data_IF_286866564099
#
_entry.id   IF_286866564099
#
_cell.length_a   1.000
_cell.length_b   1.000
_cell.length_c   1.000
_cell.angle_alpha   90.00
_cell.angle_beta   90.00
_cell.angle_gamma   90.00
#
_symmetry.space_group_name_H-M   'P 1'
#
loop_
_entity.id
_entity.type
_entity.pdbx_description
1 polymer ?
#
# COMPACT_ATOMS: atom_id res chain seq x y z
N UNK A 1 -2.76 29.26 -16.86
CA UNK A 1 -1.38 29.50 -17.12
C UNK A 1 -0.75 30.16 -18.46
N UNK A 2 -0.67 31.24 -17.97
CA UNK A 2 0.16 32.42 -18.30
C UNK A 2 1.36 32.33 -18.88
N UNK A 3 2.63 32.64 -20.19
CA UNK A 3 3.42 32.29 -20.21
C UNK A 3 3.79 34.04 -20.41
N UNK A 4 4.30 35.09 -19.22
CA UNK A 4 4.45 36.16 -19.33
C UNK A 4 5.94 37.01 -19.64
N UNK A 5 6.58 35.64 -20.00
CA UNK A 5 8.17 35.76 -20.72
C UNK A 5 8.19 36.46 -22.27
N UNK A 6 9.19 36.46 -22.56
CA UNK A 6 9.50 36.62 -24.19
C UNK A 6 9.97 35.78 -24.67
N UNK A 7 10.47 34.62 -24.57
CA UNK A 7 10.33 33.37 -24.97
C UNK A 7 9.28 32.44 -25.31
N UNK A 8 9.04 31.41 -25.97
CA UNK A 8 8.12 30.32 -25.51
C UNK A 8 8.76 29.63 -25.17
N UNK A 9 7.88 28.80 -24.35
CA UNK A 9 7.95 27.78 -23.75
C UNK A 9 7.57 26.03 -24.61
N UNK A 10 8.17 25.72 -25.50
CA UNK A 10 8.29 24.50 -26.05
C UNK A 10 8.45 23.36 -25.25
N UNK A 11 7.54 22.00 -25.96
CA UNK A 11 7.64 21.19 -24.84
C UNK A 11 7.33 20.79 -23.42
N UNK A 12 6.78 21.75 -22.85
CA UNK A 12 6.52 21.65 -21.71
C UNK A 12 5.45 21.32 -20.71
N UNK A 13 5.82 20.56 -19.92
CA UNK A 13 4.95 19.34 -19.26
C UNK A 13 4.50 19.83 -18.47
N UNK A 14 3.12 20.17 -17.97
CA UNK A 14 2.46 20.42 -16.30
C UNK A 14 1.20 19.75 -16.66
N UNK A 15 0.49 19.51 -15.24
CA UNK A 15 -0.89 18.85 -15.23
C UNK A 15 -0.92 18.51 -13.39
N UNK A 16 -2.35 18.26 -13.09
CA UNK A 16 -2.45 17.44 -12.21
C UNK A 16 -1.75 16.36 -11.83
N UNK A 17 -1.61 16.22 -10.88
CA UNK A 17 -1.54 14.93 -9.88
C UNK A 17 -2.31 14.37 -8.77
N UNK A 18 -2.48 13.30 -8.68
CA UNK A 18 -2.31 12.66 -7.40
C UNK A 18 -1.62 11.53 -6.87
N UNK A 19 -1.08 12.19 -5.46
CA UNK A 19 -0.20 11.39 -4.75
C UNK A 19 -1.08 10.83 -3.77
N UNK A 20 -0.30 9.94 -2.93
CA UNK A 20 -0.75 9.11 -1.36
C UNK A 20 -0.09 8.53 -0.82
N UNK A 21 -0.54 8.99 0.75
CA UNK A 21 0.21 8.51 1.91
C UNK A 21 -0.46 6.84 2.87
N UNK A 22 -1.37 6.38 1.68
CA UNK A 22 -1.82 4.81 1.73
C UNK A 22 -2.44 4.24 0.67
N UNK A 23 -2.44 2.74 0.39
CA UNK A 23 -2.52 2.45 -0.71
C UNK A 23 -1.98 2.19 -2.13
N UNK A 24 -2.45 2.63 -3.25
CA UNK A 24 -1.70 2.24 -4.80
C UNK A 24 -2.26 3.43 -5.61
N UNK A 25 -1.51 3.36 -6.60
CA UNK A 25 -1.94 4.70 -7.86
C UNK A 25 -2.59 3.32 -8.76
N UNK A 26 -3.30 3.90 -10.03
CA UNK A 26 -3.76 2.62 -10.81
C UNK A 26 -4.47 3.48 -12.05
N UNK A 27 -4.05 3.12 -12.97
CA UNK A 27 -4.53 3.65 -14.74
C UNK A 27 -5.17 2.89 -15.38
N UNK A 28 -6.52 3.05 -15.67
CA UNK A 28 -7.30 2.07 -16.62
C UNK A 28 -6.34 1.16 -17.56
N UNK A 29 -6.48 0.11 -18.46
CA UNK A 29 -5.42 -0.36 -19.60
C UNK A 29 -3.92 -0.77 -18.76
N UNK A 30 -3.93 -0.26 -18.03
CA UNK A 30 -2.55 -0.50 -17.61
C UNK A 30 -2.25 -1.14 -16.08
N UNK A 31 -3.16 -0.55 -15.30
CA UNK A 31 -3.45 -1.30 -13.74
C UNK A 31 -2.43 -0.17 -13.02
N UNK A 32 -1.71 -1.16 -11.43
CA UNK A 32 -0.65 -1.00 -11.14
C UNK A 32 0.92 -0.69 -11.65
N UNK A 33 1.89 0.20 -11.32
CA UNK A 33 3.03 -0.21 -11.72
C UNK A 33 4.11 1.31 -11.88
N UNK A 34 4.80 0.99 -12.74
CA UNK A 34 5.48 2.16 -12.92
C UNK A 34 5.87 2.42 -14.65
N UNK A 35 5.66 3.71 -14.64
CA UNK A 35 5.95 4.42 -15.84
C UNK A 35 6.75 5.62 -15.48
N UNK A 36 7.59 5.90 -16.39
CA UNK A 36 8.52 6.80 -16.81
C UNK A 36 7.66 8.27 -17.31
N UNK A 37 8.03 9.38 -17.11
CA UNK A 37 7.26 10.15 -18.16
C UNK A 37 7.58 9.90 -19.40
N UNK A 38 6.43 9.77 -19.73
CA UNK A 38 5.91 9.21 -21.21
C UNK A 38 4.44 9.42 -21.52
N UNK A 39 4.15 9.65 -23.09
CA UNK A 39 3.51 9.43 -23.81
C UNK A 39 2.59 8.39 -23.35
N UNK A 40 1.33 8.38 -23.24
CA UNK A 40 -0.16 7.87 -22.61
C UNK A 40 -0.36 6.40 -23.47
N UNK A 41 -0.16 6.86 -24.81
CA UNK A 41 -0.84 6.00 -26.11
C UNK A 41 0.78 4.99 -26.07
N UNK A 42 1.64 5.39 -25.47
CA UNK A 42 2.87 4.11 -25.61
C UNK A 42 2.44 3.20 -24.56
N UNK A 43 1.82 3.36 -23.95
CA UNK A 43 1.76 2.20 -22.84
C UNK A 43 0.10 1.63 -23.11
N UNK A 44 -0.83 2.09 -24.49
CA UNK A 44 -2.13 1.62 -24.58
C UNK A 44 -3.11 2.23 -23.79
N UNK A 45 -2.83 3.33 -23.46
CA UNK A 45 -3.54 3.84 -22.05
C UNK A 45 -4.38 4.79 -22.95
N UNK A 46 -5.96 4.46 -23.19
CA UNK A 46 -6.96 5.10 -23.92
C UNK A 46 -7.73 6.05 -22.88
N UNK A 47 -7.86 5.59 -21.53
CA UNK A 47 -8.70 6.47 -20.94
C UNK A 47 -8.20 7.95 -20.39
N UNK A 48 -8.64 8.66 -19.91
CA UNK A 48 -8.56 10.31 -19.67
C UNK A 48 -8.84 10.30 -17.91
N UNK A 49 -8.08 9.11 -16.80
CA UNK A 49 -8.56 9.04 -15.64
C UNK A 49 -7.80 7.88 -15.00
N UNK A 50 -7.00 8.94 -13.83
CA UNK A 50 -6.27 7.61 -13.39
C UNK A 50 -6.89 7.78 -11.59
N UNK A 51 -6.27 6.70 -11.05
CA UNK A 51 -6.43 6.45 -9.42
C UNK A 51 -5.50 6.80 -8.58
N UNK A 52 -5.90 7.21 -7.02
CA UNK A 52 -5.09 6.32 -6.11
C UNK A 52 -6.32 5.48 -5.39
N UNK A 53 -5.99 4.27 -4.71
CA UNK A 53 -7.14 3.85 -4.20
C UNK A 53 -6.74 2.76 -3.15
N UNK A 54 -6.94 2.36 -1.64
CA UNK A 54 -6.69 1.42 -0.98
C UNK A 54 -8.34 0.26 -0.93
N UNK A 55 -8.49 -0.06 0.13
CA UNK A 55 -9.75 -0.69 0.61
C UNK A 55 -10.63 0.80 0.86
N UNK A 56 -10.46 1.10 1.55
CA UNK A 56 -11.32 1.81 2.80
C UNK A 56 -11.15 3.54 1.56
N UNK A 57 -10.92 3.43 0.52
CA UNK A 57 -10.90 4.84 -0.04
C UNK A 57 -10.75 4.86 -1.97
N UNK A 58 -11.26 5.65 -2.21
CA UNK A 58 -10.53 5.62 -3.53
C UNK A 58 -10.64 7.10 -4.24
N UNK A 59 -9.48 7.71 -4.55
CA UNK A 59 -9.72 9.00 -5.34
C UNK A 59 -9.70 8.82 -6.67
N UNK A 60 -10.49 9.53 -7.84
CA UNK A 60 -10.09 9.86 -8.75
C UNK A 60 -9.73 11.19 -9.20
N UNK A 61 -8.80 10.93 -10.08
CA UNK A 61 -8.40 12.11 -10.75
C UNK A 61 -8.60 12.14 -12.54
N UNK A 62 -9.52 12.70 -12.68
CA UNK A 62 -9.81 13.07 -14.47
C UNK A 62 -9.48 14.31 -15.06
N UNK A 63 -8.30 13.70 -16.30
CA UNK A 63 -7.80 15.16 -16.48
C UNK A 63 -8.31 14.77 -17.96
N UNK A 64 -8.98 15.49 -18.51
CA UNK A 64 -9.52 15.59 -20.31
C UNK A 64 -8.39 15.71 -20.79
N UNK A 65 -8.46 15.01 -22.17
CA UNK A 65 -7.27 15.09 -23.03
C UNK A 65 -5.60 15.07 -23.05
N UNK A 66 -5.73 14.67 -21.79
CA UNK A 66 -3.93 14.29 -21.24
C UNK A 66 -2.83 13.51 -21.70
N UNK A 67 -1.62 14.12 -22.35
CA UNK A 67 -0.89 13.66 -23.37
C UNK A 67 0.05 12.76 -22.31
N UNK A 68 0.65 12.67 -21.21
CA UNK A 68 1.51 11.90 -20.50
C UNK A 68 0.89 11.74 -19.64
N UNK A 69 1.98 10.63 -18.86
CA UNK A 69 1.95 10.35 -17.65
C UNK A 69 3.11 10.10 -17.32
N UNK A 70 3.12 9.80 -15.85
CA UNK A 70 4.14 8.86 -14.78
C UNK A 70 3.40 8.32 -13.47
N UNK A 71 3.48 7.31 -14.09
CA UNK A 71 3.28 6.63 -12.85
C UNK A 71 3.91 6.00 -11.61
N UNK A 72 4.01 5.14 -10.32
CA UNK A 72 4.34 4.97 -9.60
C UNK A 72 3.63 4.50 -8.74
N UNK A 73 3.65 3.36 -7.75
CA UNK A 73 2.84 2.53 -7.14
C UNK A 73 2.24 3.42 -6.19
N UNK A 74 2.42 4.66 -5.69
CA UNK A 74 1.98 6.20 -4.91
C UNK A 74 2.17 7.21 -5.28
N UNK A 75 1.91 7.37 -6.72
CA UNK A 75 1.44 8.31 -7.17
C UNK A 75 1.08 8.82 -8.68
N UNK A 76 -0.28 9.36 -8.96
CA UNK A 76 -0.46 8.98 -11.06
C UNK A 76 -0.33 10.41 -11.20
N UNK A 77 0.36 10.82 -12.05
CA UNK A 77 0.53 12.82 -12.61
C UNK A 77 0.17 12.74 -14.25
N UNK A 78 -1.16 13.43 -14.36
CA UNK A 78 -1.41 13.57 -15.57
C UNK A 78 -0.84 14.89 -16.04
N UNK A 79 -0.33 14.73 -17.29
CA UNK A 79 0.42 15.72 -17.92
C UNK A 79 0.00 16.10 -19.26
N UNK A 80 0.29 17.34 -19.35
CA UNK A 80 -0.08 18.28 -21.30
C UNK A 80 1.47 18.61 -21.21
N UNK A 81 1.56 17.60 -22.79
CA UNK A 81 2.46 18.55 -23.60
C UNK A 81 2.11 19.71 -23.78
N UNK A 82 2.60 20.93 -23.92
CA UNK A 82 2.06 21.96 -24.77
C UNK A 82 3.21 23.05 -24.75
N UNK A 83 3.34 23.66 -25.70
CA UNK A 83 4.04 25.24 -26.02
C UNK A 83 3.02 26.33 -25.95
N UNK A 84 3.81 27.15 -25.18
CA UNK A 84 3.23 28.28 -24.56
C UNK A 84 3.93 29.55 -25.21
N UNK A 85 3.47 30.21 -26.01
CA UNK A 85 4.07 31.57 -26.77
C UNK A 85 4.11 32.68 -26.03
N UNK A 86 4.80 33.68 -25.94
CA UNK A 86 4.91 34.74 -25.26
C UNK A 86 3.15 35.57 -25.44
N UNK A 87 2.74 35.65 -24.20
CA UNK A 87 1.58 36.52 -23.84
C UNK A 87 0.60 35.65 -23.85
N UNK A 88 0.82 34.06 -24.66
CA UNK A 88 -0.46 32.75 -24.58
C UNK A 88 -0.88 32.29 -23.25
N UNK A 89 -2.61 32.38 -23.17
CA UNK A 89 -2.30 31.60 -22.15
C UNK A 89 -3.32 30.20 -22.18
N UNK A 90 -3.40 29.61 -21.45
CA UNK A 90 -4.03 28.11 -21.14
C UNK A 90 -4.93 27.65 -20.24
N UNK A 91 -5.78 26.95 -19.87
CA UNK A 91 -6.62 26.82 -18.89
C UNK A 91 -6.51 25.17 -19.53
N UNK A 92 -6.36 24.50 -18.19
CA UNK A 92 -6.46 22.78 -17.98
C UNK A 92 -7.39 22.68 -16.99
N UNK A 93 -8.06 21.87 -17.21
CA UNK A 93 -9.54 21.39 -16.81
C UNK A 93 -9.54 20.08 -15.59
N UNK A 94 -9.53 20.14 -14.75
CA UNK A 94 -9.39 18.51 -14.26
C UNK A 94 -10.48 18.55 -12.96
N UNK A 95 -10.70 17.20 -12.72
CA UNK A 95 -11.55 16.67 -11.60
C UNK A 95 -11.49 15.80 -10.69
N UNK A 96 -11.39 16.01 -9.60
CA UNK A 96 -10.99 15.13 -8.28
C UNK A 96 -12.27 14.63 -7.53
N UNK A 97 -11.98 13.15 -7.75
CA UNK A 97 -13.86 12.20 -7.45
C UNK A 97 -13.01 11.59 -5.83
N UNK A 98 -13.99 11.95 -5.01
CA UNK A 98 -13.72 11.21 -4.04
C UNK A 98 -14.66 9.91 -3.31
N UNK A 99 -14.46 8.86 -3.43
CA UNK A 99 -15.43 7.80 -2.72
C UNK A 99 -14.44 7.49 -1.44
N UNK A 100 -15.39 7.23 -0.32
CA UNK A 100 -15.21 6.30 0.84
C UNK A 100 -14.67 4.93 1.01
N UNK A 101 -14.97 4.51 -0.52
CA UNK A 101 -14.54 3.29 -0.29
C UNK A 101 -13.73 2.91 -1.77
N UNK A 102 -13.02 2.04 -1.99
CA UNK A 102 -11.95 1.48 -3.25
C UNK A 102 -12.94 0.70 -4.31
N UNK A 103 -14.31 1.47 -4.61
CA UNK A 103 -14.99 1.10 -5.93
C UNK A 103 -14.38 1.92 -6.92
N UNK A 104 -13.71 1.52 -8.09
CA UNK A 104 -12.62 2.16 -9.21
C UNK A 104 -14.41 2.16 -10.01
N UNK A 105 -15.25 1.50 -10.68
CA UNK A 105 -16.32 1.62 -11.13
C UNK A 105 -17.44 2.43 -11.41
N UNK A 106 -17.27 2.93 -9.84
CA UNK A 106 -17.95 3.97 -9.58
C UNK A 106 -17.14 5.52 -10.18
N UNK A 107 -15.84 5.11 -10.18
CA UNK A 107 -14.95 6.77 -10.81
C UNK A 107 -15.25 6.47 -12.46
N UNK A 108 -15.29 5.25 -13.04
CA UNK A 108 -15.51 5.29 -14.11
C UNK A 108 -16.58 6.06 -14.85
N UNK A 109 -17.59 5.53 -13.89
CA UNK A 109 -19.28 5.80 -14.08
C UNK A 109 -19.29 7.30 -14.02
N UNK A 110 -18.65 8.28 -12.82
CA UNK A 110 -18.52 9.29 -12.86
C UNK A 110 -17.95 10.25 -13.83
N UNK A 111 -16.93 9.92 -14.24
CA UNK A 111 -15.92 9.98 -15.33
C UNK A 111 -17.00 10.23 -17.00
N UNK A 112 -17.72 8.91 -17.02
CA UNK A 112 -18.81 8.92 -17.87
C UNK A 112 -19.96 9.81 -17.91
N UNK A 113 -20.37 10.17 -16.71
CA UNK A 113 -21.51 11.34 -16.57
C UNK A 113 -21.22 12.63 -16.68
N UNK A 114 -19.34 12.77 -16.64
CA UNK A 114 -19.30 14.91 -17.02
C UNK A 114 -19.48 14.42 -18.10
N UNK A 115 -18.96 13.39 -19.01
CA UNK A 115 -18.88 13.28 -20.56
C UNK A 115 -20.00 13.50 -21.41
N UNK A 116 -21.04 13.05 -20.56
CA UNK A 116 -22.08 12.43 -21.13
C UNK A 116 -22.65 11.54 -21.76
N UNK A 117 -21.56 10.43 -21.60
CA UNK A 117 -21.39 9.06 -22.23
C UNK A 117 -22.27 8.32 -21.35
N UNK A 118 -22.82 7.21 -22.40
CA UNK A 118 -24.22 6.07 -22.42
C UNK A 118 -23.91 5.68 -21.26
N UNK A 119 -24.35 4.72 -20.48
CA UNK A 119 -23.75 3.32 -19.29
C UNK A 119 -25.02 2.18 -19.43
N UNK A 120 -24.33 1.07 -19.37
CA UNK A 120 -25.25 -0.10 -19.21
C UNK A 120 -24.94 -0.22 -17.68
N UNK A 121 -25.72 -0.83 -17.31
CA UNK A 121 -26.02 -1.77 -16.05
C UNK A 121 -26.17 -3.08 -15.96
N UNK A 122 -24.94 -3.44 -14.85
CA UNK A 122 -24.59 -4.90 -14.47
C UNK A 122 -24.60 -4.87 -13.37
N UNK A 123 -25.39 -6.37 -12.68
CA UNK A 123 -26.19 -6.12 -11.22
C UNK A 123 -26.06 -8.19 -10.98
N UNK A 124 -25.79 -8.27 -9.90
CA UNK A 124 -26.05 -9.81 -9.69
C UNK A 124 -25.61 -10.47 -8.28
N UNK A 125 -25.28 -11.33 -8.30
CA UNK A 125 -24.93 -12.02 -6.82
C UNK A 125 -23.37 -12.85 -7.21
N UNK A 126 -22.65 -12.56 -6.05
CA UNK A 126 -21.06 -13.43 -5.75
C UNK A 126 -21.05 -14.75 -4.54
N UNK A 127 -21.07 -15.42 -4.68
CA UNK A 127 -20.39 -16.50 -3.97
C UNK A 127 -19.16 -17.21 -3.77
N UNK A 128 -18.97 -17.72 -2.95
CA UNK A 128 -17.97 -19.13 -2.92
C UNK A 128 -18.43 -20.21 -3.88
N UNK A 129 -17.35 -21.24 -4.19
CA UNK A 129 -17.68 -22.35 -4.88
C UNK A 129 -19.01 -23.65 -3.69
N UNK A 130 -18.72 -22.86 -2.41
CA UNK A 130 -19.86 -24.04 -1.79
C UNK A 130 -20.87 -23.04 -1.06
N UNK A 131 -21.22 -21.98 -1.84
CA UNK A 131 -22.97 -20.98 -1.54
C UNK A 131 -22.90 -20.52 -0.71
N UNK A 132 -21.38 -20.03 0.13
CA UNK A 132 -21.35 -19.18 0.99
C UNK A 132 -21.70 -17.64 0.32
N UNK A 133 -21.71 -16.62 1.01
CA UNK A 133 -21.96 -15.20 0.49
C UNK A 133 -20.13 -14.69 0.34
N UNK A 134 -19.98 -14.22 -0.89
CA UNK A 134 -18.94 -13.29 -1.13
C UNK A 134 -18.46 -12.57 -0.43
N UNK A 135 -17.58 -12.07 0.95
CA UNK A 135 -17.56 -10.91 1.77
C UNK A 135 -16.18 -10.35 1.69
N UNK A 136 -16.28 -8.67 1.33
CA UNK A 136 -15.22 -7.83 0.89
C UNK A 136 -14.61 -8.74 -0.67
N UNK A 137 -15.49 -9.15 -1.26
CA UNK A 137 -15.21 -9.04 -2.47
C UNK A 137 -15.15 -8.16 -3.38
N UNK A 138 -14.80 -8.08 -4.67
CA UNK A 138 -15.08 -7.32 -5.83
C UNK A 138 -15.27 -8.17 -7.34
N UNK A 139 -16.01 -7.38 -7.58
CA UNK A 139 -15.95 -7.74 -9.36
C UNK A 139 -15.55 -6.74 -10.32
N UNK A 140 -14.39 -7.82 -11.15
CA UNK A 140 -12.91 -7.22 -11.49
C UNK A 140 -13.76 -6.77 -12.94
N UNK A 141 -13.67 -5.76 -13.41
CA UNK A 141 -13.87 -5.79 -15.09
C UNK A 141 -12.74 -5.05 -15.86
N UNK A 142 -12.45 -5.65 -16.83
CA UNK A 142 -11.56 -5.72 -18.08
C UNK A 142 -12.10 -5.54 -19.34
N UNK A 143 -11.07 -4.65 -20.11
CA UNK A 143 -11.41 -4.21 -21.72
C UNK A 143 -10.28 -4.59 -21.94
N UNK A 144 -10.73 -5.02 -23.39
CA UNK A 144 -8.91 -5.77 -24.35
C UNK A 144 -8.24 -6.41 -23.69
N UNK A 145 -8.81 -7.66 -22.51
CA UNK A 145 -7.72 -8.31 -21.38
C UNK A 145 -7.03 -7.15 -20.48
N UNK A 146 -7.55 -6.14 -20.47
CA UNK A 146 -6.62 -5.16 -19.44
C UNK A 146 -7.29 -4.39 -18.42
N UNK A 147 -6.64 -4.41 -17.16
CA UNK A 147 -7.68 -3.75 -16.11
C UNK A 147 -8.26 -2.49 -16.55
N UNK A 148 -9.78 -2.32 -16.05
CA UNK A 148 -10.70 -1.13 -16.46
C UNK A 148 -10.99 -0.70 -14.93
N UNK A 149 -11.39 -1.10 -14.08
CA UNK A 149 -12.11 -1.11 -13.03
C UNK A 149 -12.60 -2.21 -12.24
N UNK A 150 -12.96 -1.86 -11.03
CA UNK A 150 -13.65 -3.16 -10.18
C UNK A 150 -14.79 -2.52 -9.36
N UNK A 151 -15.75 -3.06 -9.06
CA UNK A 151 -16.99 -2.61 -8.33
C UNK A 151 -16.76 -3.50 -7.14
N UNK A 152 -17.57 -2.88 -5.63
CA UNK A 152 -17.99 -3.89 -4.55
C UNK A 152 -18.59 -4.66 -4.59
N UNK A 153 -18.58 -6.06 -4.18
CA UNK A 153 -19.08 -6.74 -3.64
C UNK A 153 -19.88 -6.64 -1.63
N UNK A 154 -21.31 -6.23 -1.91
CA UNK A 154 -21.37 -6.03 -0.18
C UNK A 154 -22.62 -7.20 -0.16
N UNK A 155 -22.44 -7.96 1.18
CA UNK A 155 -23.54 -8.85 1.14
C UNK A 155 -23.90 -9.89 0.27
N UNK A 156 -22.68 -10.02 -0.67
CA UNK A 156 -22.98 -11.27 -1.50
C UNK A 156 -23.16 -10.72 -2.82
N UNK A 157 -24.14 -9.33 -2.72
CA UNK A 157 -24.88 -8.74 -4.12
C UNK A 157 -23.66 -7.81 -4.68
N UNK A 158 -23.26 -7.30 -6.25
CA UNK A 158 -23.12 -6.45 -6.33
C UNK A 158 -23.88 -5.51 -7.63
N UNK A 159 -23.37 -4.32 -7.97
CA UNK A 159 -23.91 -3.92 -8.84
C UNK A 159 -23.24 -2.86 -9.55
N UNK A 160 -23.09 -2.59 -11.34
CA UNK A 160 -21.94 -1.32 -11.36
C UNK A 160 -22.26 -1.28 -12.93
N UNK A 161 -21.67 0.01 -13.26
CA UNK A 161 -22.02 0.94 -14.32
C UNK A 161 -21.31 0.75 -15.68
N UNK A 162 -21.35 0.50 -16.84
CA UNK A 162 -19.76 0.36 -17.88
C UNK A 162 -20.22 1.53 -19.03
N UNK A 163 -19.46 1.89 -19.13
CA UNK A 163 -19.38 2.85 -20.89
C UNK A 163 -20.21 1.57 -21.59
N UNK A 164 -21.08 2.55 -22.74
CA UNK A 164 -21.49 1.98 -23.72
C UNK A 164 -21.20 2.65 -25.08
N UNK A 165 -20.87 1.92 -25.93
CA UNK A 165 -20.73 0.68 -26.14
C UNK A 165 -19.86 0.04 -25.74
N UNK A 166 -19.43 -1.24 -25.68
CA UNK A 166 -18.20 -1.59 -25.07
C UNK A 166 -18.07 -3.44 -25.03
N UNK A 167 -16.67 -4.09 -25.21
CA UNK A 167 -17.03 -5.28 -24.54
C UNK A 167 -15.94 -5.70 -23.69
N UNK A 168 -16.18 -6.06 -22.40
CA UNK A 168 -15.79 -6.96 -21.38
C UNK A 168 -15.92 -7.87 -20.79
N UNK A 169 -14.69 -8.51 -20.12
CA UNK A 169 -14.70 -9.34 -19.51
C UNK A 169 -14.97 -9.36 -17.80
N UNK A 170 -15.64 -10.19 -17.13
CA UNK A 170 -15.90 -9.66 -15.76
C UNK A 170 -15.63 -10.95 -15.12
N UNK A 171 -14.82 -10.73 -13.81
CA UNK A 171 -15.17 -12.30 -13.28
C UNK A 171 -15.23 -11.58 -11.32
N UNK A 172 -15.36 -12.44 -10.63
CA UNK A 172 -15.10 -12.15 -9.01
C UNK A 172 -14.14 -12.66 -7.98
N UNK A 173 -13.68 -12.05 -7.01
CA UNK A 173 -12.60 -12.22 -6.60
C UNK A 173 -12.48 -11.72 -5.31
N UNK A 174 -12.05 -11.92 -4.31
CA UNK A 174 -11.53 -11.57 -2.82
C UNK A 174 -10.28 -11.74 -2.31
N UNK A 175 -10.11 -11.33 -1.51
CA UNK A 175 -8.23 -11.51 -0.76
C UNK A 175 -8.19 -13.10 -0.51
N UNK A 176 -6.73 -13.50 -0.45
CA UNK A 176 -6.53 -15.02 -0.85
C UNK A 176 -8.13 -16.08 -1.59
N UNK A 177 -8.34 -15.18 -2.17
CA UNK A 177 -9.45 -16.45 -2.98
C UNK A 177 -8.75 -16.44 -4.16
N UNK A 178 -9.06 -17.89 -4.85
CA UNK A 178 -9.11 -17.86 -6.36
C UNK A 178 -10.29 -17.32 -7.37
N UNK A 179 -9.73 -16.20 -8.75
CA UNK A 179 -10.79 -15.62 -9.48
C UNK A 179 -11.93 -16.75 -9.79
N UNK A 180 -13.27 -16.25 -9.97
CA UNK A 180 -14.24 -17.21 -11.06
C UNK A 180 -14.21 -17.32 -12.01
N UNK A 181 -14.69 -17.79 -12.62
CA UNK A 181 -14.37 -18.02 -14.06
C UNK A 181 -14.69 -16.85 -14.82
N UNK A 182 -14.41 -16.39 -15.59
CA UNK A 182 -14.43 -15.01 -16.40
C UNK A 182 -15.70 -14.93 -17.31
N UNK A 183 -16.40 -14.08 -17.17
CA UNK A 183 -17.65 -14.23 -18.31
C UNK A 183 -17.05 -12.78 -19.03
N UNK A 184 -17.71 -13.29 -20.48
CA UNK A 184 -17.52 -11.85 -21.14
C UNK A 184 -18.81 -11.18 -21.75
N UNK A 185 -18.90 -10.04 -22.15
CA UNK A 185 -19.89 -9.32 -22.16
C UNK A 185 -19.81 -8.28 -23.54
N UNK A 186 -20.79 -7.86 -24.61
CA UNK A 186 -20.67 -7.29 -25.10
C UNK A 186 -21.89 -6.10 -25.06
N UNK A 187 -22.11 -4.66 -24.25
CA UNK A 187 -22.82 -3.91 -23.96
C UNK A 187 -23.21 -2.77 -24.73
N UNK A 188 -24.71 -2.76 -25.18
CA UNK A 188 -25.13 -1.62 -25.95
C UNK A 188 -25.80 -0.87 -24.89
N UNK A 189 -25.89 1.09 -25.03
CA UNK A 189 -26.61 1.47 -24.13
C UNK A 189 -28.30 1.86 -23.65
N UNK A 190 -27.90 1.25 -22.42
CA UNK A 190 -29.15 1.10 -21.33
C UNK A 190 -29.94 0.05 -21.45
N UNK A 191 -28.80 -1.09 -21.61
CA UNK A 191 -29.36 -2.62 -21.45
C UNK A 191 -29.10 -2.37 -19.56
N UNK A 192 -29.46 -3.43 -19.42
CA UNK A 192 -29.52 -4.00 -18.01
C UNK A 192 -28.79 -5.89 -18.35
N UNK A 193 -27.95 -6.30 -17.30
CA UNK A 193 -26.94 -7.90 -17.45
C UNK A 193 -27.48 -7.96 -15.63
N UNK A 194 -27.56 -9.21 -15.87
CA UNK A 194 -27.93 -10.16 -14.26
C UNK A 194 -26.76 -10.93 -14.84
N UNK A 195 -25.71 -11.32 -13.96
CA UNK A 195 -24.61 -11.85 -13.89
C UNK A 195 -24.06 -12.48 -12.65
N UNK A 196 -24.03 -13.53 -12.14
CA UNK A 196 -23.67 -14.41 -10.88
C UNK A 196 -22.91 -15.48 -11.23
N UNK A 197 -21.76 -15.39 -10.47
CA UNK A 197 -20.55 -16.19 -9.98
C UNK A 197 -20.80 -16.67 -8.44
N UNK A 198 -20.77 -17.78 -8.72
CA UNK A 198 -20.81 -18.89 -8.09
C UNK A 198 -19.76 -19.60 -7.47
N UNK A 199 -18.93 -19.45 -8.20
CA UNK A 199 -17.35 -20.73 -8.67
C UNK A 199 -16.08 -20.05 -7.74
N UNK A 200 -16.23 -18.64 -6.93
CA UNK A 200 -15.33 -18.13 -6.24
C UNK A 200 -14.54 -19.17 -5.46
N UNK A 201 -13.68 -19.52 -5.89
CA UNK A 201 -12.70 -20.88 -4.80
C UNK A 201 -12.34 -20.54 -3.37
N UNK A 202 -12.23 -20.78 -2.45
CA UNK A 202 -11.82 -20.63 -1.10
C UNK A 202 -10.59 -20.60 -0.79
N UNK A 203 -9.72 -19.86 0.04
CA UNK A 203 -8.46 -19.63 0.20
C UNK A 203 -7.94 -20.85 0.71
N UNK A 204 -6.88 -21.54 0.93
CA UNK A 204 -6.11 -22.28 1.61
C UNK A 204 -5.70 -22.35 2.89
N UNK A 205 -5.23 -22.57 4.32
CA UNK A 205 -4.56 -21.44 5.32
C UNK A 205 -2.71 -22.33 5.27
N UNK A 206 -2.29 -21.59 5.52
CA UNK A 206 -0.85 -21.81 5.61
C UNK A 206 -0.32 -21.61 7.00
N UNK A 207 0.08 -22.62 7.85
CA UNK A 207 0.77 -21.98 9.64
C UNK A 207 2.25 -22.63 8.87
N UNK A 208 2.78 -21.99 9.25
CA UNK A 208 4.29 -21.57 8.87
C UNK A 208 5.19 -21.34 10.42
N UNK A 209 5.95 -22.40 11.02
CA UNK A 209 6.82 -22.13 12.46
C UNK A 209 8.34 -22.25 11.86
N UNK A 210 8.88 -20.79 12.52
CA UNK A 210 10.10 -20.52 12.21
C UNK A 210 11.24 -21.49 13.17
N UNK A 211 12.01 -21.70 13.16
CA UNK A 211 13.15 -21.93 14.20
C UNK A 211 14.80 -21.73 13.81
N UNK A 212 15.44 -21.55 14.49
CA UNK A 212 16.72 -21.73 14.71
C UNK A 212 17.14 -22.67 14.53
N UNK A 213 18.39 -23.25 13.60
CA UNK A 213 19.30 -24.15 13.10
C UNK A 213 20.15 -24.46 14.21
N UNK A 214 20.69 -23.17 14.95
CA UNK A 214 21.30 -23.90 15.95
C UNK A 214 21.11 -24.60 17.49
N UNK A 215 20.05 -23.99 17.96
CA UNK A 215 18.86 -24.04 19.09
C UNK A 215 17.88 -24.51 19.22
N UNK A 216 17.27 -24.91 17.84
CA UNK A 216 16.02 -25.08 17.64
C UNK A 216 14.61 -24.14 18.56
N UNK A 217 15.00 -23.64 19.01
CA UNK A 217 14.27 -22.61 19.33
C UNK A 217 13.34 -21.34 18.54
N UNK A 218 11.93 -21.12 18.58
CA UNK A 218 11.09 -20.11 17.48
C UNK A 218 12.21 -19.01 17.43
N UNK A 219 11.67 -18.74 16.46
CA UNK A 219 12.25 -16.68 15.97
C UNK A 219 11.88 -16.07 15.40
N UNK A 220 11.44 -15.02 15.22
CA UNK A 220 11.08 -14.17 14.43
C UNK A 220 11.13 -13.95 12.84
N UNK A 221 10.39 -14.04 12.11
CA UNK A 221 11.09 -14.01 10.44
C UNK A 221 10.01 -12.80 9.68
N UNK A 222 10.08 -12.15 8.90
CA UNK A 222 9.70 -11.76 8.00
C UNK A 222 9.38 -12.71 6.63
N UNK A 223 8.22 -13.25 6.15
CA UNK A 223 8.07 -14.37 4.98
C UNK A 223 7.77 -13.17 3.92
N UNK A 224 8.15 -13.03 2.80
CA UNK A 224 7.88 -12.70 1.38
C UNK A 224 7.16 -13.63 0.73
N UNK A 225 6.14 -13.60 0.64
CA UNK A 225 5.31 -13.90 -0.19
C UNK A 225 5.35 -13.98 -1.74
N UNK A 226 5.49 -14.90 -2.70
CA UNK A 226 5.80 -14.67 -4.36
C UNK A 226 4.79 -16.04 -5.01
N UNK A 227 4.33 -16.14 -6.13
CA UNK A 227 3.56 -17.60 -6.17
C UNK A 227 3.09 -17.30 -7.56
N UNK A 228 2.20 -18.08 -8.30
CA UNK A 228 1.50 -18.45 -9.67
C UNK A 228 0.72 -16.90 -9.61
N UNK A 229 -0.37 -17.19 -8.45
CA UNK A 229 -1.71 -16.12 -8.73
C UNK A 229 -0.95 -14.55 -7.71
N UNK A 230 -1.46 -13.79 -8.16
CA UNK A 230 -0.71 -12.39 -8.45
C UNK A 230 -2.37 -11.69 -8.74
N UNK A 231 -3.12 -11.19 -7.57
CA UNK A 231 -4.46 -10.49 -7.70
C UNK A 231 -4.25 -9.12 -8.45
N UNK A 232 -5.20 -8.86 -9.79
CA UNK A 232 -4.67 -7.38 -10.37
C UNK A 232 -5.14 -5.71 -9.48
N UNK A 233 -5.48 -6.59 -8.15
CA UNK A 233 -6.14 -5.47 -6.99
C UNK A 233 -5.00 -5.61 -5.79
N UNK A 234 -3.97 -4.47 -5.33
CA UNK A 234 -2.86 -4.76 -4.79
C UNK A 234 -3.38 -5.17 -3.04
N UNK A 235 -4.49 -4.43 -2.20
CA UNK A 235 -5.28 -4.72 -0.96
C UNK A 235 -5.36 -6.15 -0.94
N UNK A 236 -5.78 -7.06 -2.19
CA UNK A 236 -6.02 -8.21 -2.15
C UNK A 236 -5.06 -9.66 -1.93
N UNK A 237 -3.57 -8.92 -2.35
CA UNK A 237 -2.47 -9.33 -2.37
C UNK A 237 -1.69 -9.55 -1.12
N UNK A 238 -1.33 -10.95 -0.37
CA UNK A 238 -0.43 -11.42 0.52
C UNK A 238 1.17 -11.22 0.22
N UNK A 239 1.79 -9.93 0.26
CA UNK A 239 2.97 -10.56 -0.10
C UNK A 239 4.64 -10.42 0.93
N UNK A 240 3.50 -9.98 1.79
CA UNK A 240 4.23 -10.02 3.22
C UNK A 240 4.00 -10.24 4.36
N UNK A 241 4.68 -11.62 5.05
CA UNK A 241 3.59 -11.63 6.47
C UNK A 241 5.15 -11.53 7.35
N UNK A 242 4.91 -11.55 8.48
CA UNK A 242 5.89 -11.60 9.99
C UNK A 242 5.13 -12.90 10.61
N UNK A 243 5.82 -13.33 11.43
CA UNK A 243 5.64 -13.91 12.35
C UNK A 243 5.54 -13.51 13.64
N UNK A 244 4.20 -13.98 14.27
CA UNK A 244 3.42 -13.69 15.52
C UNK A 244 3.81 -12.57 16.51
N UNK A 245 3.63 -11.35 17.20
CA UNK A 245 5.11 -10.83 17.84
C UNK A 245 4.04 -11.99 19.77
N UNK A 246 3.17 -13.01 19.64
CA UNK A 246 2.67 -13.23 20.50
C UNK A 246 2.95 -14.65 20.91
N UNK A 247 3.30 -15.26 19.71
CA UNK A 247 3.43 -16.64 19.20
C UNK A 247 4.62 -16.54 18.73
N UNK A 248 5.89 -16.63 19.48
CA UNK A 248 7.19 -16.54 18.59
C UNK A 248 7.19 -17.44 17.42
N UNK A 249 7.81 -16.84 16.28
CA UNK A 249 8.35 -18.16 15.10
C UNK A 249 6.68 -18.56 14.38
N UNK A 250 5.55 -18.31 14.57
CA UNK A 250 4.59 -18.76 14.19
C UNK A 250 4.04 -17.76 13.21
N UNK A 251 3.65 -17.94 12.24
CA UNK A 251 3.21 -17.20 11.30
C UNK A 251 1.51 -18.00 10.64
N UNK A 252 0.54 -17.22 10.83
CA UNK A 252 -0.79 -18.00 10.05
C UNK A 252 -1.64 -16.79 9.04
N UNK A 253 -1.60 -17.67 7.66
CA UNK A 253 -2.31 -16.59 6.49
C UNK A 253 -2.48 -17.57 5.63
N UNK A 254 -3.47 -17.17 4.78
CA UNK A 254 -4.48 -17.46 3.90
C UNK A 254 -4.45 -17.37 2.48
N UNK A 255 -4.02 -18.18 1.60
CA UNK A 255 -3.70 -17.98 0.86
C UNK A 255 -4.56 -18.29 -0.48
N UNK A 256 -4.83 -18.22 -2.05
CA UNK A 256 -5.33 -18.82 -2.90
C UNK A 256 -4.87 -20.04 -3.19
N UNK A 257 -5.50 -21.05 -3.47
CA UNK A 257 -5.06 -22.40 -3.78
C UNK A 257 -3.82 -22.03 -5.34
N UNK A 258 -3.11 -22.41 -5.14
CA UNK A 258 -1.45 -22.32 -5.99
C UNK A 258 -0.63 -23.01 -5.47
N UNK A 259 0.79 -23.13 -6.12
CA UNK A 259 2.29 -22.53 -5.67
C UNK A 259 2.97 -21.47 -5.34
N UNK A 260 3.44 -21.50 -4.03
CA UNK A 260 3.99 -20.34 -3.69
C UNK A 260 5.65 -20.80 -3.05
N UNK A 261 6.33 -19.87 -3.42
CA UNK A 261 7.73 -19.68 -2.91
C UNK A 261 7.41 -18.64 -1.96
N UNK A 262 8.01 -19.72 -0.26
CA UNK A 262 7.84 -18.49 0.93
C UNK A 262 9.41 -17.96 1.09
N UNK A 263 9.64 -17.07 0.82
CA UNK A 263 11.34 -16.49 1.50
C UNK A 263 11.20 -16.15 2.69
N UNK A 264 11.90 -16.69 3.74
CA UNK A 264 11.75 -16.70 5.15
C UNK A 264 13.00 -15.57 5.55
N UNK A 265 13.24 -14.77 5.52
CA UNK A 265 14.01 -13.75 6.46
C UNK A 265 14.12 -13.24 7.78
N UNK A 266 15.53 -13.61 8.05
CA UNK A 266 15.82 -13.16 9.85
C UNK A 266 16.67 -12.37 9.49
N UNK A 267 16.74 -10.96 10.24
CA UNK A 267 18.36 -10.27 10.07
C UNK A 267 18.36 -9.10 9.00
N UNK A 268 17.48 -9.18 8.11
CA UNK A 268 17.63 -8.65 6.50
C UNK A 268 18.75 -8.55 6.14
N UNK A 269 19.39 -9.83 5.81
CA UNK A 269 20.55 -10.27 5.12
C UNK A 269 21.75 -9.92 6.01
N UNK A 270 21.84 -9.20 7.38
CA UNK A 270 22.91 -8.72 8.34
C UNK A 270 23.39 -10.01 9.01
N UNK A 271 22.38 -10.87 9.47
CA UNK A 271 23.14 -11.73 10.43
C UNK A 271 22.81 -13.26 9.94
N UNK A 272 22.01 -13.40 8.94
CA UNK A 272 20.96 -14.73 8.31
C UNK A 272 21.17 -14.36 6.86
N UNK A 273 21.68 -15.59 6.27
CA UNK A 273 20.80 -15.41 4.63
C UNK A 273 19.31 -15.65 5.06
N UNK A 274 18.57 -15.37 3.85
CA UNK A 274 17.17 -15.65 3.30
C UNK A 274 17.11 -17.34 2.79
N UNK A 275 15.92 -17.79 3.48
CA UNK A 275 15.59 -19.38 2.83
C UNK A 275 14.47 -19.05 2.33
N UNK A 276 14.37 -19.81 0.80
CA UNK A 276 13.34 -19.98 0.14
C UNK A 276 12.53 -21.31 0.31
N UNK A 277 11.42 -21.56 0.01
CA UNK A 277 10.47 -23.12 0.19
C UNK A 277 9.78 -23.09 -0.95
N UNK A 278 9.09 -23.72 -1.49
CA UNK A 278 7.89 -23.88 -2.15
C UNK A 278 6.96 -24.64 -1.48
N UNK A 279 5.85 -24.25 -1.54
CA UNK A 279 4.53 -24.66 -0.79
C UNK A 279 3.27 -24.97 -2.04
N UNK A 280 2.56 -25.44 -1.60
CA UNK A 280 1.27 -26.00 -2.60
C UNK A 280 0.14 -25.97 -1.82
N UNK A 281 -0.66 -24.76 -1.70
CA UNK A 281 -2.14 -24.58 -0.99
C UNK A 281 -3.00 -24.67 -1.98
N UNK A 282 -4.15 -26.00 -1.24
CA UNK A 282 -4.89 -26.34 -1.90
C UNK A 282 -6.01 -25.84 -1.40
N UNK A 283 -7.45 -25.79 -1.53
CA UNK A 283 -8.42 -24.56 -1.09
C UNK A 283 -9.14 -25.98 -0.11
N UNK A 284 -9.38 -24.94 1.20
CA UNK A 284 -9.54 -25.28 2.42
C UNK A 284 -8.80 -26.29 2.83
N UNK A 285 -7.64 -26.46 2.81
CA UNK A 285 -6.66 -27.16 3.42
C UNK A 285 -5.72 -26.56 4.34
N UNK A 286 -5.23 -27.23 5.19
CA UNK A 286 -4.10 -26.38 6.02
C UNK A 286 -3.00 -27.12 5.16
N UNK A 287 -1.38 -26.19 5.85
CA UNK A 287 -0.14 -26.81 5.08
C UNK A 287 0.22 -26.05 6.08
N UNK A 288 0.72 -26.76 7.36
CA UNK A 288 1.67 -26.72 7.96
C UNK A 288 3.16 -26.72 7.32
N UNK A 289 3.94 -26.04 8.07
CA UNK A 289 5.51 -26.01 7.65
C UNK A 289 6.15 -25.63 8.65
N UNK A 290 7.14 -26.22 8.67
CA UNK A 290 8.74 -26.23 9.53
C UNK A 290 10.00 -25.45 9.20
N UNK A 291 10.21 -24.56 9.08
CA UNK A 291 11.59 -23.90 8.45
C UNK A 291 12.64 -23.61 9.74
N UNK A 292 13.76 -23.82 8.98
CA UNK A 292 15.06 -23.67 10.00
C UNK A 292 15.47 -22.93 9.67
N UNK A 293 16.24 -21.54 9.97
CA UNK A 293 17.33 -20.45 10.03
C UNK A 293 17.98 -20.70 10.57
N UNK A 294 19.50 -20.19 9.64
CA UNK A 294 20.91 -20.17 10.44
C UNK A 294 21.29 -18.92 10.54
N UNK A 295 21.75 -18.37 12.28
CA UNK A 295 22.15 -17.14 12.57
C UNK A 295 23.50 -17.33 12.11
N UNK A 296 23.96 -16.78 11.63
CA UNK A 296 25.59 -16.91 10.92
C UNK A 296 26.42 -15.82 12.00
N UNK A 297 25.82 -14.67 12.65
CA UNK A 297 26.56 -13.37 13.29
C UNK A 297 25.54 -13.05 14.46
N UNK A 298 26.09 -12.47 15.34
CA UNK A 298 25.29 -11.97 16.58
C UNK A 298 25.97 -10.91 16.85
N UNK A 299 26.32 -9.85 16.60
CA UNK A 299 26.57 -8.42 16.68
C UNK A 299 27.10 -8.31 18.72
N UNK A 300 25.82 -8.68 19.18
CA UNK A 300 25.40 -8.65 20.48
C UNK A 300 26.41 -9.36 21.31
N UNK A 301 27.10 -10.60 20.91
CA UNK A 301 28.28 -11.35 21.65
C UNK A 301 29.71 -10.85 21.46
N UNK A 302 29.02 -9.73 20.90
CA UNK A 302 30.88 -8.79 20.43
C UNK A 302 30.97 -7.06 20.96
N UNK A 303 29.28 -7.37 21.88
CA UNK A 303 29.05 -5.88 22.71
C UNK A 303 28.45 -4.69 21.53
N UNK A 304 27.84 -5.45 20.55
CA UNK A 304 27.27 -4.14 19.32
C UNK A 304 26.12 -4.38 19.57
N UNK A 305 24.97 -3.39 19.30
CA UNK A 305 23.87 -3.70 19.33
C UNK A 305 23.02 -3.12 17.60
N UNK A 306 22.15 -3.73 17.22
CA UNK A 306 21.36 -3.50 16.09
C UNK A 306 20.45 -2.70 16.73
N UNK A 307 19.95 -1.28 16.23
CA UNK A 307 19.11 -0.62 16.30
C UNK A 307 18.80 0.42 15.29
N UNK A 308 17.37 0.72 15.29
CA UNK A 308 16.75 1.22 13.92
C UNK A 308 15.84 2.49 14.78
N UNK A 309 16.72 3.84 14.95
CA UNK A 309 16.39 4.92 15.72
C UNK A 309 15.89 5.82 15.18
N UNK A 310 14.75 5.79 14.05
CA UNK A 310 14.03 6.33 13.24
C UNK A 310 12.79 5.53 12.37
N UNK A 311 11.92 5.65 12.77
CA UNK A 311 10.79 4.41 12.53
C UNK A 311 9.02 5.13 13.21
N UNK A 312 8.54 4.98 11.84
CA UNK A 312 7.13 5.31 12.07
C UNK A 312 6.06 4.39 12.15
N UNK A 313 5.39 4.39 13.25
CA UNK A 313 3.96 3.79 12.88
C UNK A 313 2.93 3.95 11.92
N UNK A 314 1.44 4.21 12.31
CA UNK A 314 0.16 4.14 11.87
C UNK A 314 0.24 5.85 12.01
N UNK A 315 0.61 6.58 12.26
CA UNK A 315 0.87 7.92 12.56
C UNK A 315 1.00 8.95 11.55
N UNK A 316 0.56 9.82 10.84
CA UNK A 316 0.73 10.62 9.40
C UNK A 316 1.00 9.89 8.28
N UNK A 317 2.33 10.12 8.22
CA UNK A 317 3.28 9.69 6.73
C UNK A 317 3.67 8.07 6.54
N UNK A 318 3.47 7.26 7.78
CA UNK A 318 3.68 5.83 7.34
C UNK A 318 2.40 5.40 7.96
N UNK A 319 1.99 4.16 8.17
CA UNK A 319 0.68 2.95 7.91
C UNK A 319 0.93 1.84 8.55
N UNK A 320 2.18 1.61 9.44
CA UNK A 320 2.88 0.43 9.84
C UNK A 320 2.00 0.23 11.62
N UNK A 321 0.66 -0.30 11.57
CA UNK A 321 -0.05 -0.61 13.04
C UNK A 321 1.37 -0.97 13.99
N UNK A 322 0.99 -0.56 15.35
CA UNK A 322 1.94 -1.18 16.33
C UNK A 322 2.28 -2.40 16.32
N UNK A 323 1.65 -3.18 16.38
CA UNK A 323 2.08 -4.56 16.69
C UNK A 323 3.09 -5.41 15.00
N UNK A 324 2.85 -4.70 14.08
CA UNK A 324 3.06 -5.05 12.62
C UNK A 324 4.59 -4.33 13.04
N UNK A 325 4.86 -2.58 13.51
CA UNK A 325 6.05 -2.05 13.66
C UNK A 325 7.23 -2.74 14.74
N UNK A 326 6.62 -3.70 15.64
CA UNK A 326 7.45 -4.45 16.37
C UNK A 326 7.62 -5.84 15.84
N UNK A 327 6.59 -6.32 15.33
CA UNK A 327 6.97 -7.93 14.53
C UNK A 327 8.29 -7.56 13.25
N UNK A 328 8.47 -6.08 12.38
CA UNK A 328 9.38 -6.03 11.52
C UNK A 328 10.59 -5.45 12.00
N UNK A 329 10.27 -4.97 13.24
CA UNK A 329 11.86 -4.34 13.70
C UNK A 329 12.41 -5.94 14.60
N UNK A 330 11.38 -6.55 14.79
CA UNK A 330 11.93 -8.30 15.43
C UNK A 330 12.94 -9.01 14.13
N UNK A 331 11.65 -9.15 13.40
CA UNK A 331 12.59 -9.85 12.19
C UNK A 331 13.33 -9.40 11.57
N UNK A 332 13.76 -8.13 11.68
CA UNK A 332 14.76 -7.14 11.72
C UNK A 332 15.88 -7.52 11.68
N UNK A 333 15.51 -8.60 13.28
CA UNK A 333 16.92 -8.59 14.12
C UNK A 333 17.36 -7.85 15.39
N UNK A 334 16.81 -6.65 15.16
CA UNK A 334 17.38 -5.66 16.35
C UNK A 334 16.82 -5.83 17.68
N UNK A 335 17.51 -5.03 18.36
CA UNK A 335 18.02 -5.95 19.91
C UNK A 335 17.08 -4.72 20.51
N UNK A 336 16.73 -3.41 19.98
CA UNK A 336 15.49 -3.06 20.67
C UNK A 336 14.20 -2.50 20.03
N UNK A 337 13.23 -2.21 20.70
CA UNK A 337 12.48 -1.59 19.31
C UNK A 337 12.06 -0.17 19.70
N UNK A 338 12.00 0.29 18.76
CA UNK A 338 12.17 2.21 18.86
C UNK A 338 10.73 2.64 17.86
N UNK A 339 10.04 3.52 18.57
CA UNK A 339 9.21 4.49 17.71
C UNK A 339 9.54 6.04 17.60
N UNK A 340 9.23 6.70 16.43
CA UNK A 340 9.53 7.84 16.49
C UNK A 340 8.36 9.02 15.37
N UNK A 341 7.11 8.43 15.95
CA UNK A 341 6.19 9.20 15.17
C UNK A 341 6.39 10.68 14.75
N UNK A 342 5.85 11.45 13.80
CA UNK A 342 6.00 12.95 13.84
C UNK A 342 5.11 13.53 14.86
N UNK A 343 5.46 14.72 15.49
CA UNK A 343 4.94 14.99 16.89
C UNK A 343 3.63 14.42 17.73
N UNK A 344 3.93 13.27 17.80
CA UNK A 344 2.93 11.86 18.05
C UNK A 344 3.42 10.90 19.09
N UNK A 345 3.07 10.28 20.10
CA UNK A 345 3.39 9.71 21.18
C UNK A 345 2.50 8.79 21.51
N UNK A 346 1.30 8.67 21.00
CA UNK A 346 -0.35 8.23 21.73
C UNK A 346 0.05 6.82 21.27
N UNK A 347 1.19 6.31 20.34
CA UNK A 347 1.14 4.73 20.11
C UNK A 347 2.17 4.06 21.37
N UNK A 348 3.13 4.92 21.77
CA UNK A 348 3.99 3.74 22.75
C UNK A 348 3.77 3.26 23.65
N UNK A 349 2.51 3.64 24.77
CA UNK A 349 1.68 3.22 25.13
C UNK A 349 1.48 1.49 25.01
N UNK A 350 1.44 1.12 23.56
CA UNK A 350 0.80 -0.24 23.06
C UNK A 350 2.17 -0.87 22.54
N UNK A 351 3.24 -0.12 22.02
CA UNK A 351 4.09 -0.79 21.66
C UNK A 351 4.91 -0.94 22.67
N UNK A 352 5.01 -0.22 24.23
CA UNK A 352 5.22 -1.02 25.43
C UNK A 352 5.05 -1.96 26.08
N UNK A 353 3.67 -2.35 25.81
CA UNK A 353 3.05 -3.59 26.64
C UNK A 353 3.64 -4.55 25.81
N UNK A 354 3.42 -4.65 24.14
CA UNK A 354 3.99 -5.62 23.38
C UNK A 354 5.47 -5.98 23.70
N UNK A 355 6.04 -4.83 24.17
CA UNK A 355 7.76 -5.27 24.21
C UNK A 355 7.93 -5.91 25.07
N UNK A 356 7.28 -5.66 26.41
CA UNK A 356 7.34 -5.97 27.98
C UNK A 356 7.18 -7.69 27.88
N UNK A 357 5.35 -7.62 27.60
CA UNK A 357 5.39 -9.24 27.09
C UNK A 357 6.65 -10.16 26.23
N UNK A 358 7.40 -9.21 25.54
CA UNK A 358 8.32 -9.92 24.59
C UNK A 358 9.64 -10.18 25.69
N UNK A 359 9.99 -9.12 26.39
CA UNK A 359 10.97 -9.19 27.12
C UNK A 359 12.08 -8.04 26.29
N UNK A 360 11.76 -7.49 25.71
CA UNK A 360 12.56 -7.03 24.66
C UNK A 360 12.58 -5.48 25.26
N UNK A 361 14.03 -4.85 25.15
CA UNK A 361 14.41 -3.28 25.43
C UNK A 361 12.94 -2.62 24.40
N UNK A 362 12.36 -1.20 25.17
CA UNK A 362 11.73 -0.21 24.02
C UNK A 362 11.98 1.46 24.48
N UNK A 363 12.46 2.18 23.40
CA UNK A 363 12.52 3.51 23.41
C UNK A 363 11.37 4.10 22.64
N UNK A 364 11.22 4.59 23.84
CA UNK A 364 9.83 6.03 23.25
C UNK A 364 10.57 6.86 22.97
N UNK A 365 10.26 7.21 21.69
CA UNK A 365 11.02 8.48 20.77
C UNK A 365 9.43 9.59 20.12
N UNK A 366 10.36 10.48 19.39
CA UNK A 366 9.35 11.56 19.14
C UNK A 366 10.06 11.91 17.75
N UNK A 367 9.54 11.93 16.44
CA UNK A 367 10.37 12.79 15.85
C UNK A 367 9.77 14.56 15.67
N UNK A 368 9.83 15.17 16.52
CA UNK A 368 9.84 16.77 16.18
C UNK A 368 10.12 17.37 14.99
N UNK A 369 8.73 17.72 13.88
CA UNK A 369 8.68 18.20 13.18
C UNK A 369 8.14 19.70 12.56
N UNK A 370 9.27 20.72 13.00
CA UNK A 370 8.93 22.15 12.58
C UNK A 370 8.77 22.28 11.60
N UNK A 371 8.49 23.38 10.83
CA UNK A 371 8.76 23.80 9.17
C UNK A 371 10.15 23.54 8.42
N UNK A 372 11.23 23.66 9.58
CA UNK A 372 12.28 24.03 9.07
C UNK A 372 13.49 23.23 9.45
N UNK A 373 13.05 22.23 10.36
CA UNK A 373 13.78 20.89 10.60
C UNK A 373 13.54 19.78 11.32
N UNK A 374 13.90 18.83 11.39
CA UNK A 374 12.68 17.57 11.66
C UNK A 374 14.26 16.95 13.06
N UNK A 375 13.78 16.37 13.97
CA UNK A 375 14.72 15.67 14.96
C UNK A 375 14.03 14.81 15.73
N UNK A 376 14.54 13.57 15.80
CA UNK A 376 14.42 12.67 16.75
C UNK A 376 14.91 13.14 18.59
N UNK A 377 13.93 13.15 19.00
CA UNK A 377 13.88 12.92 20.84
C UNK A 377 14.50 11.52 21.63
N UNK A 378 14.89 11.46 22.08
CA UNK A 378 14.39 10.01 22.89
C UNK A 378 15.57 10.24 23.92
N UNK A 379 14.81 8.89 24.75
CA UNK A 379 13.48 8.45 25.34
C UNK A 379 12.45 9.60 25.88
N UNK A 380 11.22 9.41 25.49
CA UNK A 380 10.62 10.65 25.90
C UNK A 380 9.55 9.76 27.13
N UNK A 381 9.88 10.22 28.31
CA UNK A 381 9.13 10.28 29.94
C UNK A 381 8.28 10.70 30.28
N UNK A 382 8.08 11.92 29.91
CA UNK A 382 6.72 12.89 30.27
C UNK A 382 6.54 13.55 28.93
N UNK A 383 5.63 13.00 28.38
CA UNK A 383 4.88 13.55 27.16
C UNK A 383 4.57 15.50 26.79
N UNK A 384 3.96 15.72 28.49
CA UNK A 384 3.19 16.52 28.28
C UNK A 384 4.24 17.87 28.30
N UNK A 385 5.17 17.51 28.33
CA UNK A 385 7.15 18.86 28.41
C UNK A 385 7.07 18.87 26.95
N UNK A 386 7.01 18.12 26.05
CA UNK A 386 7.04 18.18 25.08
C UNK A 386 6.53 19.63 24.01
N UNK A 387 7.08 20.16 23.08
CA UNK A 387 7.08 21.45 22.44
C UNK A 387 7.57 21.35 21.26
N UNK A 388 6.64 20.93 20.20
CA UNK A 388 6.52 20.43 18.72
C UNK A 388 6.71 21.92 17.79
N UNK A 389 6.68 22.91 17.78
CA UNK A 389 7.05 24.55 17.19
C UNK A 389 7.72 25.28 17.94
N UNK A 390 8.64 26.01 17.24
CA UNK A 390 9.45 26.88 17.69
C UNK A 390 10.97 27.09 17.28
N UNK A 391 11.73 27.82 18.19
CA UNK A 391 13.26 27.91 18.21
C UNK A 391 13.79 26.69 18.39
N UNK A 392 14.68 26.10 17.63
CA UNK A 392 15.75 24.95 18.23
C UNK A 392 15.91 24.98 19.58
N UNK A 393 15.96 25.97 20.54
CA UNK A 393 16.43 26.31 22.19
C UNK A 393 14.86 26.16 22.49
N UNK A 394 13.92 26.09 22.56
CA UNK A 394 12.77 25.57 23.17
C UNK A 394 12.11 24.08 22.91
N UNK A 395 12.56 24.10 21.73
CA UNK A 395 12.16 22.51 21.38
C UNK A 395 13.36 21.90 21.73
N UNK A 396 14.97 21.74 22.00
CA UNK A 396 15.76 21.10 22.72
C UNK A 396 15.80 21.33 24.44
N UNK A 397 15.11 22.13 24.94
CA UNK A 397 14.75 22.56 26.22
C UNK A 397 13.72 21.88 27.02
N UNK A 398 12.47 21.87 25.83
CA UNK A 398 11.46 21.22 26.07
C UNK A 398 11.58 19.35 26.23
N UNK A 399 12.54 18.81 24.89
CA UNK A 399 12.64 17.91 25.01
C UNK A 399 13.38 16.91 26.36
N UNK A 400 14.57 18.21 26.79
CA UNK A 400 15.12 17.98 27.99
C UNK A 400 14.40 17.31 28.90
N UNK A 401 13.28 18.63 29.29
CA UNK A 401 12.63 18.19 30.34
C UNK A 401 11.54 17.23 30.30
N UNK A 402 11.35 17.01 28.97
CA UNK A 402 10.40 15.99 28.61
C UNK A 402 10.94 14.38 29.12
N UNK A 403 12.41 14.23 29.41
CA UNK A 403 13.55 13.28 29.38
C UNK A 403 14.46 12.78 28.52
N UNK A 404 14.40 13.46 27.30
CA UNK A 404 15.35 13.38 26.05
C UNK A 404 16.90 13.31 26.51
N UNK A 405 17.21 12.18 26.92
CA UNK A 405 18.61 11.96 26.24
C UNK A 405 19.43 12.41 25.46
N UNK A 406 18.62 11.70 24.51
CA UNK A 406 19.43 12.45 23.20
C UNK A 406 18.12 12.85 22.04
N UNK A 407 18.83 14.05 21.32
CA UNK A 407 18.26 14.52 20.27
C UNK A 407 19.30 14.95 18.78
N UNK A 408 19.16 14.05 17.83
CA UNK A 408 19.22 14.05 16.59
C UNK A 408 18.62 14.66 15.45
N UNK A 409 19.53 15.01 14.92
CA UNK A 409 19.48 15.94 13.56
C UNK A 409 18.95 14.75 12.67
N UNK A 410 17.78 14.61 12.29
CA UNK A 410 17.12 13.61 11.20
C UNK A 410 17.36 14.32 9.85
N UNK A 411 17.67 13.55 8.41
CA UNK A 411 17.71 13.51 7.00
C UNK A 411 17.87 15.45 7.11
N UNK A 412 19.34 15.85 7.25
CA UNK A 412 19.56 17.37 7.18
C UNK A 412 19.63 17.93 5.71
N UNK A 413 19.28 17.44 4.94
CA UNK A 413 19.37 17.63 3.37
C UNK A 413 18.15 17.20 2.23
N UNK A 414 16.97 17.46 3.18
CA UNK A 414 15.94 16.87 2.61
C UNK A 414 15.20 18.32 2.20
N UNK A 415 14.79 18.24 1.30
CA UNK A 415 14.18 19.90 0.95
C UNK A 415 14.40 21.05 1.44
N UNK A 416 15.78 21.52 1.52
CA UNK A 416 16.27 22.72 2.11
C UNK A 416 15.26 23.01 3.58
N UNK A 417 15.28 21.84 4.09
CA UNK A 417 14.81 21.62 5.59
C UNK A 417 16.43 21.64 6.47
N UNK A 418 16.60 22.54 7.30
CA UNK A 418 17.77 22.99 7.69
C UNK A 418 18.87 24.49 7.19
N UNK A 419 18.15 25.18 6.40
CA UNK A 419 18.48 26.20 5.99
C UNK A 419 18.50 27.29 6.41
N UNK A 420 18.13 27.45 7.87
CA UNK A 420 17.85 29.08 8.58
C UNK A 420 19.00 29.23 8.69
#
# INVERSE_FOLDING_TARGET
MTNNDTISYSNHIMGPAVSLKRGWAYTPGFGTGRIVTSPKTGYGISEDWVAAYHEDYALGLYSPNYTHIALHSSFADTFYQVTLNPGESRVFEAYLIVLPEGDLCRIAETVQNIKGERLASIHGVATTSKGDLLVKGIVMVESNSKPYCWGLVKNGSYALSLPAPGTYSVFALAKAHAPSTRQNLTVAPGEEFELNFTDVIPPGRVVLTVFRNNTGEPTDARILVSGEYVPPVMYLAVTTVYTSVYDVGRAVFDLAPGTYNLTIDKGAGFISNAKTISVTVESEQVVDVNVTVEIMFKPSDEGWYMVDLHHHSDWMDDRTPPELLVAAQLASGLDMVFVSDHDYVGNCPVIQAITQARSVPFVCGVEISPDWAHFNVYPVVDPSKLVYRGTMREIITAARAAGAIMVRANHPWIGGLFIA
#
